data_IF_278515012307
#
_entry.id   IF_278515012307
#
_cell.length_a   1.000
_cell.length_b   1.000
_cell.length_c   1.000
_cell.angle_alpha   90.00
_cell.angle_beta   90.00
_cell.angle_gamma   90.00
#
_symmetry.space_group_name_H-M   'P 1'
#
loop_
_entity.id
_entity.type
_entity.pdbx_description
1 polymer ?
#
# COMPACT_ATOMS: atom_id res chain seq x y z
N UNK A 1 -75.10 -7.10 28.02
CA UNK A 1 -74.03 -6.40 29.03
C UNK A 1 -72.39 -7.08 28.52
N UNK A 2 -72.75 -8.68 28.58
CA UNK A 2 -70.98 -9.65 28.52
C UNK A 2 -70.43 -9.51 27.20
N UNK A 3 -71.70 -8.80 26.19
CA UNK A 3 -70.25 -8.63 24.66
C UNK A 3 -70.43 -6.95 24.74
N UNK A 4 -70.83 -6.43 24.96
CA UNK A 4 -70.30 -4.99 25.15
C UNK A 4 -69.07 -4.42 26.28
N UNK A 5 -68.87 -5.46 27.00
CA UNK A 5 -67.55 -5.50 28.03
C UNK A 5 -66.29 -6.63 27.20
N UNK A 6 -67.02 -7.44 26.35
CA UNK A 6 -65.59 -8.42 25.60
C UNK A 6 -65.15 -7.39 24.43
N UNK A 7 -65.86 -6.52 23.70
CA UNK A 7 -65.92 -5.28 22.56
C UNK A 7 -64.95 -4.45 23.42
N UNK A 8 -64.88 -3.61 24.77
CA UNK A 8 -64.34 -2.81 25.27
C UNK A 8 -62.64 -3.56 25.32
N UNK A 9 -62.50 -4.76 26.11
CA UNK A 9 -61.56 -5.05 26.23
C UNK A 9 -60.71 -5.51 25.47
N UNK A 10 -61.32 -5.73 24.21
CA UNK A 10 -60.39 -6.17 22.60
C UNK A 10 -59.99 -4.74 22.12
N UNK A 11 -60.57 -4.12 22.27
CA UNK A 11 -60.38 -1.83 21.89
C UNK A 11 -59.26 -1.98 22.79
N UNK A 12 -59.32 -1.79 23.79
CA UNK A 12 -58.09 -1.90 25.18
C UNK A 12 -56.91 -2.57 24.66
N UNK A 13 -57.22 -3.54 24.45
CA UNK A 13 -55.76 -4.52 24.63
C UNK A 13 -55.36 -4.46 22.93
N UNK A 14 -56.31 -3.83 21.91
CA UNK A 14 -55.57 -3.49 20.95
C UNK A 14 -55.14 -2.09 20.86
N UNK A 15 -55.46 -0.89 21.92
CA UNK A 15 -54.51 0.00 21.69
C UNK A 15 -52.99 -0.07 22.36
N UNK A 16 -53.68 -1.20 23.60
CA UNK A 16 -52.07 -1.38 24.29
C UNK A 16 -50.96 -2.16 23.35
N UNK A 17 -51.45 -3.04 22.08
CA UNK A 17 -50.83 -3.54 21.76
C UNK A 17 -50.08 -2.12 20.86
N UNK A 18 -50.62 -2.02 20.46
CA UNK A 18 -50.34 -0.43 19.06
C UNK A 18 -49.23 0.40 19.89
N UNK A 19 -49.45 0.94 21.22
CA UNK A 19 -48.66 1.61 21.81
C UNK A 19 -47.39 1.20 21.96
N UNK A 20 -47.52 -0.51 22.06
CA UNK A 20 -45.99 -0.85 22.69
C UNK A 20 -45.58 -1.01 21.06
N UNK A 21 -46.05 -1.28 20.30
CA UNK A 21 -45.47 -1.22 19.01
C UNK A 21 -44.64 0.29 18.32
N UNK A 22 -45.81 1.47 18.68
CA UNK A 22 -45.21 1.87 18.29
C UNK A 22 -43.80 3.21 19.03
N UNK A 23 -44.10 2.67 20.80
CA UNK A 23 -42.39 2.64 21.51
C UNK A 23 -41.14 1.94 21.08
N UNK A 24 -41.43 0.80 20.49
CA UNK A 24 -40.30 0.05 19.99
C UNK A 24 -39.92 0.55 18.79
N UNK A 25 -40.96 1.25 17.86
CA UNK A 25 -40.54 1.34 16.85
C UNK A 25 -39.59 2.88 16.99
N UNK A 26 -39.94 4.10 18.13
CA UNK A 26 -39.41 5.01 18.41
C UNK A 26 -38.17 4.77 18.79
N UNK A 27 -37.83 4.28 19.82
CA UNK A 27 -36.58 3.11 20.24
C UNK A 27 -35.49 3.03 19.40
N UNK A 28 -36.02 2.35 18.33
CA UNK A 28 -35.63 1.78 17.35
C UNK A 28 -35.12 2.64 16.30
N UNK A 29 -35.88 3.99 15.93
CA UNK A 29 -35.50 5.25 15.46
C UNK A 29 -34.55 6.18 15.80
N UNK A 30 -34.66 6.02 17.37
CA UNK A 30 -33.28 6.80 17.90
C UNK A 30 -32.12 6.19 17.95
N UNK A 31 -32.29 4.78 18.22
CA UNK A 31 -31.03 4.10 17.91
C UNK A 31 -30.44 4.01 16.77
N UNK A 32 -31.14 4.00 15.86
CA UNK A 32 -30.77 4.14 14.34
C UNK A 32 -29.78 6.00 14.28
N UNK A 33 -30.38 6.64 14.66
CA UNK A 33 -30.50 8.19 14.44
C UNK A 33 -28.99 8.18 15.17
N UNK A 34 -28.90 7.82 16.30
CA UNK A 34 -27.51 7.77 16.97
C UNK A 34 -26.52 6.72 16.64
N UNK A 35 -26.60 5.60 15.56
CA UNK A 35 -25.50 4.77 15.21
C UNK A 35 -25.25 5.76 13.55
N UNK A 36 -25.93 6.67 12.78
CA UNK A 36 -25.89 7.31 11.63
C UNK A 36 -25.50 8.63 12.09
N UNK A 37 -25.07 8.97 13.63
CA UNK A 37 -24.23 10.39 14.24
C UNK A 37 -23.19 9.90 14.53
N UNK A 38 -22.90 8.52 14.98
CA UNK A 38 -21.52 8.20 15.32
C UNK A 38 -20.98 7.45 13.79
N UNK A 39 -21.31 6.62 13.33
CA UNK A 39 -20.60 7.08 12.00
C UNK A 39 -20.36 8.50 10.94
N UNK A 40 -21.20 9.59 10.85
CA UNK A 40 -20.66 10.55 10.25
C UNK A 40 -19.95 11.34 11.09
N UNK A 41 -19.79 11.37 12.52
CA UNK A 41 -18.49 11.71 13.69
C UNK A 41 -16.95 10.72 13.24
N UNK A 42 -17.45 9.39 12.73
CA UNK A 42 -16.59 9.25 12.30
C UNK A 42 -15.85 9.33 11.42
N UNK A 43 -16.89 9.41 10.41
CA UNK A 43 -15.96 9.91 8.69
C UNK A 43 -15.74 11.28 8.85
N UNK A 44 -16.21 12.57 9.71
CA UNK A 44 -15.64 13.68 9.71
C UNK A 44 -14.68 13.81 10.78
N UNK A 45 -13.77 12.91 11.24
CA UNK A 45 -13.02 12.76 12.51
C UNK A 45 -11.72 12.17 11.22
N UNK A 46 -12.04 11.00 10.65
CA UNK A 46 -10.88 10.60 9.44
C UNK A 46 -10.46 11.46 8.81
N UNK A 47 -11.53 12.49 8.25
CA UNK A 47 -10.86 13.57 7.17
C UNK A 47 -10.51 14.61 8.09
N UNK A 48 -10.55 15.31 9.22
CA UNK A 48 -10.20 16.04 9.97
C UNK A 48 -8.58 15.51 9.88
N UNK A 49 -8.28 14.41 10.72
CA UNK A 49 -6.87 13.94 10.87
C UNK A 49 -6.12 13.75 9.68
N UNK A 50 -6.80 13.03 8.62
CA UNK A 50 -6.19 13.08 7.48
C UNK A 50 -5.59 14.84 6.95
N UNK A 51 -6.12 15.65 6.67
CA UNK A 51 -6.15 17.11 6.41
C UNK A 51 -5.24 17.57 7.80
N UNK A 52 -5.15 17.47 8.71
CA UNK A 52 -4.36 17.73 9.69
C UNK A 52 -3.21 17.23 9.42
N UNK A 53 -2.80 16.06 9.26
CA UNK A 53 -1.52 15.51 8.70
C UNK A 53 -0.94 15.94 7.92
N UNK A 54 -1.24 16.37 6.39
CA UNK A 54 -1.21 16.81 5.68
C UNK A 54 -0.71 18.11 5.78
N UNK A 55 -1.27 18.98 6.58
CA UNK A 55 -1.22 20.74 6.96
C UNK A 55 0.18 20.88 7.43
N UNK A 56 0.70 19.58 8.82
CA UNK A 56 1.74 19.46 9.66
C UNK A 56 2.42 19.20 8.90
N UNK A 57 2.38 18.44 7.80
CA UNK A 57 3.48 17.83 7.11
C UNK A 57 3.81 19.12 6.35
N UNK A 58 2.71 20.27 5.69
CA UNK A 58 3.15 21.11 4.81
C UNK A 58 3.82 22.36 5.47
N UNK A 59 3.36 22.47 6.90
CA UNK A 59 3.72 23.40 8.00
C UNK A 59 5.61 23.59 7.91
N UNK A 60 5.67 22.19 8.35
CA UNK A 60 7.37 21.44 8.90
C UNK A 60 8.12 22.20 7.25
N UNK A 61 7.56 21.18 6.13
CA UNK A 61 7.92 21.29 4.82
C UNK A 61 8.44 23.40 4.90
N UNK A 62 7.94 23.89 4.89
CA UNK A 62 7.84 25.29 4.30
C UNK A 62 8.98 25.88 5.45
N UNK A 63 8.92 25.58 7.21
CA UNK A 63 9.76 25.39 7.80
C UNK A 63 11.41 25.09 7.01
N UNK A 64 11.33 24.22 6.66
CA UNK A 64 13.07 23.40 6.06
C UNK A 64 12.99 24.70 5.26
N UNK A 65 12.21 24.82 3.97
CA UNK A 65 12.73 25.66 2.45
C UNK A 65 12.88 27.05 3.13
N UNK A 66 12.41 27.14 4.51
CA UNK A 66 13.25 28.54 4.54
C UNK A 66 14.67 28.48 4.84
N UNK A 67 14.61 27.27 5.20
CA UNK A 67 16.24 27.56 5.77
C UNK A 67 17.43 26.93 4.55
N UNK A 68 16.65 25.51 3.89
CA UNK A 68 17.45 24.99 2.62
C UNK A 68 17.01 25.49 1.52
N UNK A 69 17.90 25.60 0.46
CA UNK A 69 17.07 25.86 -1.03
C UNK A 69 16.23 24.70 -1.30
N UNK A 70 14.84 24.98 -1.93
CA UNK A 70 14.04 23.58 -2.72
C UNK A 70 15.07 22.92 -3.93
N UNK A 71 15.31 24.12 -4.96
CA UNK A 71 16.13 23.53 -5.85
C UNK A 71 17.12 22.20 -5.04
N UNK A 72 18.17 22.70 -4.12
CA UNK A 72 19.20 22.22 -3.49
C UNK A 72 19.03 20.84 -3.26
N UNK A 73 18.11 20.85 -2.10
CA UNK A 73 17.15 19.88 -2.02
C UNK A 73 16.80 18.60 -2.93
N UNK A 74 16.05 19.15 -4.16
CA UNK A 74 15.34 18.08 -5.09
C UNK A 74 15.98 17.74 -6.54
N UNK A 75 17.17 18.59 -6.64
CA UNK A 75 18.22 18.08 -7.10
C UNK A 75 19.84 17.70 -7.03
N UNK A 76 19.77 17.54 -5.75
CA UNK A 76 20.91 17.28 -4.66
C UNK A 76 21.32 15.96 -4.82
N UNK A 77 22.66 15.57 -5.35
CA UNK A 77 23.25 14.40 -6.02
C UNK A 77 23.60 13.72 -4.27
N UNK A 78 23.75 14.29 -3.08
CA UNK A 78 24.34 13.95 -1.91
C UNK A 78 23.92 13.88 -0.61
N UNK A 79 22.99 12.71 -0.22
CA UNK A 79 22.41 13.20 1.41
C UNK A 79 23.01 12.53 2.56
N UNK A 80 23.37 13.15 2.99
CA UNK A 80 23.97 13.57 4.29
C UNK A 80 23.67 14.26 5.46
N UNK A 81 22.71 14.39 5.84
CA UNK A 81 21.91 15.45 6.93
C UNK A 81 22.36 15.05 8.18
N UNK A 82 23.46 14.10 8.83
CA UNK A 82 23.81 13.67 10.15
C UNK A 82 24.97 14.63 10.24
N UNK A 83 25.82 15.44 9.02
CA UNK A 83 26.39 15.73 9.82
C UNK A 83 26.47 17.66 9.98
N UNK A 84 24.89 17.65 10.01
CA UNK A 84 24.63 19.37 10.54
C UNK A 84 24.16 18.98 11.84
N UNK A 85 25.08 18.26 13.19
CA UNK A 85 24.32 17.97 14.35
C UNK A 85 24.89 19.34 15.07
N UNK A 86 25.20 20.47 15.00
CA UNK A 86 25.60 21.93 15.41
C UNK A 86 25.74 22.70 14.55
N UNK A 87 25.40 23.98 15.04
CA UNK A 87 25.31 24.99 14.50
C UNK A 87 26.76 25.56 14.62
N UNK A 88 27.42 25.44 15.35
CA UNK A 88 29.07 25.84 15.60
C UNK A 88 30.06 25.19 15.13
N UNK A 89 30.00 24.05 14.62
CA UNK A 89 30.53 23.34 13.80
C UNK A 89 30.85 23.93 12.36
N UNK A 90 31.39 24.75 11.83
CA UNK A 90 32.18 25.38 11.16
C UNK A 90 32.60 24.29 9.60
N UNK A 91 32.33 23.14 9.82
CA UNK A 91 32.89 22.57 8.51
C UNK A 91 31.30 21.52 8.21
N UNK A 92 30.67 21.33 8.77
CA UNK A 92 29.41 20.72 8.79
C UNK A 92 27.93 21.29 8.15
N UNK A 93 28.45 22.21 7.08
CA UNK A 93 27.12 22.56 6.36
C UNK A 93 26.39 20.78 6.05
N UNK A 94 25.41 20.17 6.28
CA UNK A 94 24.75 18.86 5.94
C UNK A 94 24.17 19.26 4.54
N UNK A 95 24.70 17.99 3.55
CA UNK A 95 23.76 18.10 2.38
C UNK A 95 22.57 17.37 2.32
N UNK A 96 21.42 18.11 1.58
CA UNK A 96 20.08 17.68 1.75
C UNK A 96 19.85 17.49 0.73
N UNK A 97 20.37 16.78 -0.54
CA UNK A 97 19.93 16.38 -1.52
C UNK A 97 19.28 14.92 -1.66
N UNK A 98 17.90 15.24 -2.06
CA UNK A 98 17.10 14.04 -2.13
C UNK A 98 17.13 13.00 -3.14
N UNK A 99 17.84 13.38 -4.32
CA UNK A 99 18.09 12.29 -5.36
C UNK A 99 18.58 10.77 -4.93
N UNK A 100 19.77 10.85 -4.11
CA UNK A 100 19.93 9.58 -3.88
C UNK A 100 19.06 8.48 -3.60
N UNK A 101 18.35 9.10 -2.27
CA UNK A 101 17.27 8.64 -1.43
C UNK A 101 16.08 8.31 -2.27
N UNK A 102 15.89 8.98 -3.38
CA UNK A 102 14.66 8.77 -4.47
C UNK A 102 15.20 7.98 -5.44
N UNK A 103 16.28 7.79 -5.89
CA UNK A 103 16.60 6.53 -6.97
C UNK A 103 16.67 5.52 -5.76
N UNK A 104 17.50 4.94 -4.54
CA UNK A 104 17.19 4.43 -3.70
C UNK A 104 16.18 3.54 -4.13
N UNK A 105 14.98 4.34 -3.51
CA UNK A 105 13.48 4.04 -3.61
C UNK A 105 12.93 3.61 -4.67
N UNK A 106 13.35 3.91 -5.37
CA UNK A 106 13.17 3.67 -7.20
C UNK A 106 13.45 1.91 -7.43
N UNK A 107 14.97 2.19 -7.29
CA UNK A 107 15.67 0.50 -7.67
C UNK A 107 15.23 0.02 -7.00
N UNK A 108 15.07 -0.65 -5.36
CA UNK A 108 14.51 -1.40 -4.63
C UNK A 108 12.91 -1.68 -5.03
N UNK A 109 11.87 -0.73 -5.25
CA UNK A 109 10.52 -1.31 -5.83
C UNK A 109 10.75 -1.38 -7.01
N UNK A 110 11.27 -1.16 -8.54
CA UNK A 110 11.70 -1.64 -9.33
C UNK A 110 11.88 -3.55 -9.03
N UNK A 111 13.05 -3.70 -8.41
CA UNK A 111 13.35 -5.29 -8.23
C UNK A 111 12.02 -5.75 -7.25
N UNK A 112 11.17 -5.57 -6.86
CA UNK A 112 9.98 -5.74 -5.76
C UNK A 112 9.22 -6.34 -7.37
N UNK A 113 8.97 -5.20 -7.68
CA UNK A 113 7.75 -5.61 -9.09
C UNK A 113 8.40 -6.68 -9.97
N UNK A 114 9.66 -6.79 -10.26
CA UNK A 114 10.24 -7.47 -11.30
C UNK A 114 10.16 -9.08 -10.73
N UNK A 115 10.09 -9.24 -9.27
CA UNK A 115 9.79 -10.61 -8.70
C UNK A 115 8.09 -10.46 -8.60
N UNK A 116 7.62 -9.66 -8.07
CA UNK A 116 6.18 -9.55 -7.69
C UNK A 116 4.91 -10.37 -8.88
N UNK A 117 5.18 -9.12 -9.61
CA UNK A 117 4.67 -9.08 -11.14
C UNK A 117 4.28 -10.19 -11.58
N UNK A 118 5.10 -10.61 -12.51
CA UNK A 118 4.93 -12.32 -13.25
C UNK A 118 4.41 -13.35 -12.19
N UNK A 119 5.04 -13.55 -10.88
CA UNK A 119 4.35 -14.53 -10.29
C UNK A 119 2.78 -14.38 -9.63
N UNK A 120 2.54 -13.12 -9.23
CA UNK A 120 1.50 -12.23 -8.99
C UNK A 120 0.52 -12.61 -10.08
N UNK A 121 0.66 -12.33 -11.35
CA UNK A 121 -0.33 -11.96 -12.53
C UNK A 121 -0.50 -14.09 -12.54
N UNK A 122 0.37 -14.67 -12.81
CA UNK A 122 0.68 -15.90 -13.37
C UNK A 122 -0.39 -16.53 -12.04
N UNK A 123 -0.46 -16.20 -10.91
CA UNK A 123 -1.02 -17.20 -9.79
C UNK A 123 -2.62 -16.81 -10.20
N UNK A 124 -2.51 -15.15 -10.18
CA UNK A 124 -3.98 -14.91 -10.36
C UNK A 124 -4.63 -15.43 -11.30
N UNK A 125 -4.22 -15.83 -12.79
CA UNK A 125 -4.83 -16.17 -14.03
C UNK A 125 -4.96 -17.63 -13.21
N UNK A 126 -4.16 -18.49 -12.73
CA UNK A 126 -4.71 -19.68 -12.59
C UNK A 126 -5.58 -20.16 -11.55
N UNK A 127 -5.79 -19.45 -10.51
CA UNK A 127 -6.52 -19.15 -9.75
C UNK A 127 -7.82 -18.95 -10.30
N UNK A 128 -8.31 -17.61 -10.87
CA UNK A 128 -9.42 -17.06 -11.47
C UNK A 128 -9.96 -18.37 -12.62
N UNK A 129 -8.93 -18.69 -13.32
CA UNK A 129 -9.67 -19.85 -14.88
C UNK A 129 -8.99 -20.84 -14.83
N UNK A 130 -7.86 -21.35 -14.04
CA UNK A 130 -7.60 -22.66 -14.08
C UNK A 130 -8.11 -23.72 -12.74
N UNK A 131 -8.02 -23.18 -11.59
CA UNK A 131 -7.96 -23.44 -10.71
C UNK A 131 -9.50 -24.16 -10.07
N UNK A 132 -9.43 -25.46 -9.89
CA UNK A 132 -10.94 -26.20 -9.50
C UNK A 132 -11.31 -25.56 -8.27
N UNK A 133 -12.57 -25.63 -7.93
CA UNK A 133 -13.19 -25.34 -6.49
C UNK A 133 -12.23 -25.44 -5.68
N UNK A 134 -12.32 -26.51 -5.18
CA UNK A 134 -11.15 -27.02 -3.81
C UNK A 134 -10.09 -26.48 -4.01
N UNK A 135 -9.57 -26.10 -5.06
CA UNK A 135 -7.92 -25.75 -4.72
C UNK A 135 -8.06 -23.64 -4.53
N UNK A 136 -9.05 -23.95 -5.48
CA UNK A 136 -9.39 -21.78 -5.14
C UNK A 136 -9.93 -21.60 -3.86
N UNK A 137 -10.80 -22.42 -3.26
CA UNK A 137 -10.93 -21.86 -1.64
C UNK A 137 -10.45 -22.53 -0.67
N UNK A 138 -9.48 -23.33 -1.07
CA UNK A 138 -8.08 -23.62 -0.01
C UNK A 138 -6.81 -22.28 -0.56
N UNK A 139 -6.75 -21.94 -1.29
CA UNK A 139 -5.57 -21.40 -1.58
C UNK A 139 -5.78 -19.67 -1.39
N UNK A 140 -6.23 -19.16 -2.16
CA UNK A 140 -7.19 -17.82 -1.77
C UNK A 140 -7.01 -16.91 -0.69
N UNK A 141 -7.51 -18.21 0.88
CA UNK A 141 -7.57 -17.51 2.13
C UNK A 141 -6.22 -17.54 2.68
N UNK A 142 -5.17 -18.58 2.05
CA UNK A 142 -3.66 -18.61 2.58
C UNK A 142 -2.43 -17.12 1.66
N UNK A 143 -3.03 -17.07 0.51
CA UNK A 143 -2.75 -16.02 0.15
C UNK A 143 -3.29 -14.77 0.91
N UNK A 144 -4.69 -14.47 1.29
CA UNK A 144 -4.50 -13.41 2.26
C UNK A 144 -4.33 -13.19 3.60
N UNK A 145 -3.75 -14.46 4.17
CA UNK A 145 -3.32 -14.56 5.32
C UNK A 145 -1.72 -14.30 4.88
N UNK A 146 -0.72 -14.46 3.83
CA UNK A 146 0.45 -14.10 3.69
C UNK A 146 0.12 -12.76 3.63
N UNK A 147 -0.81 -11.70 3.07
CA UNK A 147 -0.72 -10.54 3.06
C UNK A 147 -0.58 -9.62 4.44
N UNK A 148 -1.53 -10.69 5.25
CA UNK A 148 -1.51 -9.99 7.21
C UNK A 148 -0.24 -10.17 7.79
N UNK A 149 0.53 -10.91 7.40
CA UNK A 149 2.26 -11.34 8.18
C UNK A 149 2.62 -9.64 8.22
N UNK A 150 2.92 -9.25 9.27
CA UNK A 150 3.74 -8.47 9.37
C UNK A 150 5.30 -8.03 8.86
N UNK A 151 5.36 -6.82 8.43
CA UNK A 151 6.58 -6.34 7.26
C UNK A 151 7.80 -6.91 7.86
N UNK A 152 7.99 -6.43 9.21
CA UNK A 152 9.37 -6.91 10.54
C UNK A 152 9.58 -8.20 10.27
N UNK A 153 8.70 -9.27 9.94
CA UNK A 153 8.66 -10.75 9.95
C UNK A 153 9.65 -11.24 8.62
N UNK A 154 8.89 -10.29 8.04
CA UNK A 154 9.81 -10.62 5.87
C UNK A 154 11.34 -9.66 6.29
N UNK A 155 11.50 -8.48 6.94
CA UNK A 155 12.60 -8.25 7.16
C UNK A 155 13.95 -9.18 7.92
N UNK A 156 13.13 -9.60 8.78
CA UNK A 156 14.00 -10.69 9.77
C UNK A 156 13.95 -11.90 8.93
N UNK A 157 13.24 -12.85 8.00
CA UNK A 157 13.34 -13.42 6.93
C UNK A 157 14.70 -13.15 6.22
N UNK A 158 14.53 -11.89 5.90
CA UNK A 158 15.33 -11.00 4.80
C UNK A 158 16.98 -11.54 4.96
N UNK A 159 17.27 -11.09 6.44
CA UNK A 159 18.34 -11.02 7.01
C UNK A 159 19.06 -12.39 7.70
N UNK A 160 18.04 -13.06 7.97
CA UNK A 160 18.83 -14.60 8.53
C UNK A 160 18.42 -15.51 7.74
N UNK A 161 17.61 -15.70 6.55
CA UNK A 161 17.50 -16.75 5.35
C UNK A 161 18.05 -16.27 4.21
N UNK A 162 17.65 -15.12 3.31
CA UNK A 162 17.86 -14.73 2.17
C UNK A 162 18.99 -13.91 1.63
N UNK A 163 19.59 -12.89 2.86
CA UNK A 163 21.02 -12.32 2.74
C UNK A 163 22.18 -13.40 2.80
N UNK A 164 22.34 -14.64 3.30
CA UNK A 164 23.29 -15.59 3.40
C UNK A 164 23.29 -16.29 2.06
N UNK A 165 21.87 -16.93 1.65
CA UNK A 165 21.94 -17.26 0.72
C UNK A 165 22.40 -16.84 -0.91
N UNK A 166 22.19 -14.98 -0.65
CA UNK A 166 22.16 -14.59 -2.05
C UNK A 166 24.08 -14.01 -1.55
N UNK A 167 24.48 -14.13 -0.29
CA UNK A 167 26.15 -14.09 -0.24
C UNK A 167 26.79 -15.28 -1.16
N UNK A 168 26.27 -16.23 -0.56
CA UNK A 168 26.78 -17.93 -0.70
C UNK A 168 27.18 -17.86 -2.25
N UNK A 169 25.54 -17.77 -3.07
CA UNK A 169 25.43 -16.96 -4.63
C UNK A 169 27.00 -16.57 -5.09
N UNK A 170 26.61 -15.25 -4.33
CA UNK A 170 27.59 -13.88 -5.06
C UNK A 170 29.09 -14.38 -5.05
N UNK A 171 29.41 -14.85 -3.89
CA UNK A 171 30.95 -15.41 -3.78
C UNK A 171 31.02 -16.56 -4.90
N UNK A 172 30.68 -16.99 -5.32
CA UNK A 172 30.61 -18.35 -6.07
C UNK A 172 30.73 -17.96 -7.72
N UNK A 173 30.02 -16.70 -7.75
CA UNK A 173 30.18 -15.63 -9.00
C UNK A 173 30.81 -14.62 -9.28
N UNK A 174 31.32 -13.82 -8.05
CA UNK A 174 31.96 -12.98 -8.06
C UNK A 174 32.67 -12.43 -6.99
N UNK A 175 33.58 -12.82 -6.14
CA UNK A 175 33.60 -12.79 -4.72
C UNK A 175 33.90 -11.40 -3.94
N UNK A 176 33.39 -10.88 -3.09
CA UNK A 176 33.37 -10.18 -2.76
C UNK A 176 32.02 -8.89 -3.15
N UNK A 177 31.70 -9.30 -4.35
CA UNK A 177 30.71 -8.38 -4.96
C UNK A 177 29.51 -7.94 -4.40
N UNK A 178 28.83 -8.69 -3.63
CA UNK A 178 27.30 -8.51 -2.99
C UNK A 178 27.33 -7.86 -1.17
N UNK A 179 27.02 -6.78 -0.93
CA UNK A 179 27.23 -6.51 0.59
C UNK A 179 26.09 -6.96 1.08
N UNK A 180 26.79 -7.11 2.51
CA UNK A 180 25.85 -7.67 3.45
C UNK A 180 24.27 -7.46 3.08
N UNK A 181 24.18 -5.96 3.19
CA UNK A 181 22.84 -5.46 2.72
C UNK A 181 22.47 -5.10 1.52
N UNK A 182 21.98 -5.37 0.73
CA UNK A 182 21.97 -4.40 -0.64
C UNK A 182 20.54 -4.20 -1.14
N UNK A 183 20.51 -3.88 -2.22
CA UNK A 183 19.12 -3.33 -2.94
C UNK A 183 18.16 -4.78 -3.36
N UNK A 184 18.86 -5.84 -3.92
CA UNK A 184 18.44 -6.99 -4.43
C UNK A 184 17.89 -7.77 -3.13
N UNK A 185 18.67 -8.06 -2.13
CA UNK A 185 18.19 -8.90 -0.90
C UNK A 185 16.67 -8.16 -0.57
N UNK A 186 16.62 -7.24 -0.33
CA UNK A 186 15.37 -6.10 0.40
C UNK A 186 14.37 -6.10 -0.91
N UNK A 187 14.26 -6.06 -2.49
CA UNK A 187 13.68 -5.97 -3.27
C UNK A 187 13.06 -7.04 -3.48
N UNK A 188 14.09 -8.50 -3.64
CA UNK A 188 13.33 -9.76 -4.09
C UNK A 188 12.18 -9.98 -2.74
N UNK A 189 12.79 -9.98 -1.26
CA UNK A 189 11.95 -10.24 -0.35
C UNK A 189 10.72 -9.41 -0.37
N UNK A 190 10.84 -8.08 -0.48
CA UNK A 190 9.61 -7.21 -0.82
C UNK A 190 8.84 -7.32 -1.60
N UNK A 191 9.49 -8.25 -3.02
CA UNK A 191 8.61 -8.88 -4.23
C UNK A 191 7.97 -10.04 -3.05
N UNK A 192 8.24 -10.99 -3.03
CA UNK A 192 7.57 -12.18 -2.42
C UNK A 192 6.23 -11.63 -1.38
N UNK A 193 6.59 -10.48 -0.41
CA UNK A 193 5.73 -9.90 0.22
C UNK A 193 4.46 -9.32 -0.63
N UNK A 194 4.53 -8.89 -1.74
CA UNK A 194 3.77 -8.32 -2.79
C UNK A 194 3.05 -8.91 -3.64
N UNK A 195 3.50 -10.32 -3.92
CA UNK A 195 2.78 -11.64 -4.51
C UNK A 195 1.58 -11.63 -4.38
N UNK A 196 1.17 -11.11 -2.80
CA UNK A 196 -0.55 -11.78 -2.60
C UNK A 196 -1.41 -10.93 -2.80
N UNK A 197 -0.67 -9.39 -2.44
CA UNK A 197 -1.38 -8.37 -2.89
C UNK A 197 -1.86 -8.32 -4.14
N UNK A 198 -1.21 -8.57 -5.19
CA UNK A 198 -1.01 -8.36 -6.72
C UNK A 198 -1.63 -9.59 -7.01
N UNK A 199 -1.70 -10.99 -6.79
CA UNK A 199 -2.97 -11.59 -6.89
C UNK A 199 -4.08 -12.14 -6.80
N UNK A 200 -4.48 -11.18 -5.67
CA UNK A 200 -5.66 -10.97 -5.15
C UNK A 200 -6.55 -10.01 -6.14
N UNK A 201 -5.68 -8.75 -5.82
CA UNK A 201 -6.42 -7.56 -6.48
C UNK A 201 -6.84 -7.98 -8.56
N UNK A 202 -5.36 -8.77 -8.77
CA UNK A 202 -5.69 -9.31 -10.45
C UNK A 202 -6.85 -10.51 -10.27
N UNK A 203 -6.83 -10.91 -9.71
CA UNK A 203 -8.19 -12.01 -9.43
C UNK A 203 -8.97 -11.75 -9.39
N UNK A 204 -9.57 -10.39 -8.39
CA UNK A 204 -10.70 -9.49 -8.40
C UNK A 204 -11.25 -9.19 -10.20
N UNK A 205 -10.42 -8.52 -10.66
CA UNK A 205 -10.23 -7.89 -11.83
C UNK A 205 -10.66 -8.93 -12.68
N UNK A 206 -10.13 -10.33 -12.39
CA UNK A 206 -10.60 -10.81 -14.23
C UNK A 206 -11.83 -11.58 -13.51
N UNK A 207 -12.55 -11.42 -12.22
CA UNK A 207 -13.71 -12.49 -11.58
C UNK A 207 -15.16 -11.40 -12.32
N UNK A 208 -14.32 -9.58 -12.07
CA UNK A 208 -15.27 -8.64 -12.12
C UNK A 208 -15.58 -8.60 -13.72
N UNK A 209 -14.85 -9.34 -14.64
CA UNK A 209 -15.57 -9.71 -16.25
C UNK A 209 -16.61 -10.13 -15.87
N UNK A 210 -17.75 -9.92 -17.00
CA UNK A 210 -19.00 -10.69 -17.37
C UNK A 210 -19.13 -11.70 -17.76
N UNK A 211 -19.65 -12.74 -17.34
CA UNK A 211 -19.69 -14.47 -17.46
C UNK A 211 -20.22 -14.52 -18.74
N UNK A 212 -20.71 -13.38 -19.13
CA UNK A 212 -21.64 -13.85 -20.72
C UNK A 212 -20.42 -14.00 -21.88
N UNK A 213 -19.55 -12.64 -21.76
CA UNK A 213 -18.19 -12.58 -22.68
C UNK A 213 -17.24 -14.47 -22.44
N UNK A 214 -17.20 -14.48 -21.07
CA UNK A 214 -16.97 -16.22 -21.35
C UNK A 214 -17.51 -17.13 -21.70
N UNK A 215 -18.54 -17.25 -21.67
CA UNK A 215 -19.83 -18.12 -22.53
C UNK A 215 -19.65 -17.80 -23.91
N UNK A 216 -19.87 -16.96 -24.39
CA UNK A 216 -19.93 -16.66 -25.50
C UNK A 216 -18.46 -17.10 -26.34
N UNK A 217 -17.33 -16.68 -25.61
CA UNK A 217 -16.32 -16.97 -26.10
C UNK A 217 -16.33 -19.00 -26.35
N UNK A 218 -16.42 -19.35 -25.43
CA UNK A 218 -16.39 -20.65 -25.40
C UNK A 218 -17.57 -21.42 -26.19
N UNK A 219 -18.71 -20.75 -26.17
CA UNK A 219 -19.73 -21.39 -27.10
C UNK A 219 -19.47 -21.14 -28.68
N UNK A 220 -18.34 -19.87 -29.09
CA UNK A 220 -17.96 -20.34 -30.41
C UNK A 220 -17.35 -21.24 -30.83
N UNK A 221 -16.43 -22.27 -29.86
CA UNK A 221 -15.39 -22.79 -29.61
C UNK A 221 -13.90 -22.89 -29.55
N UNK A 222 -13.85 -21.67 -28.84
CA UNK A 222 -12.70 -21.50 -28.56
C UNK A 222 -12.58 -22.47 -27.13
N UNK A 223 -11.42 -22.99 -26.94
CA UNK A 223 -10.57 -23.09 -25.58
C UNK A 223 -10.65 -22.51 -24.27
N UNK A 224 -10.61 -22.60 -23.63
CA UNK A 224 -10.28 -22.12 -21.97
C UNK A 224 -8.86 -21.05 -22.46
N UNK A 225 -7.63 -21.40 -22.84
CA UNK A 225 -6.87 -20.82 -22.91
C UNK A 225 -7.11 -19.30 -23.83
N UNK A 226 -7.21 -19.62 -25.02
CA UNK A 226 -8.12 -18.84 -26.31
C UNK A 226 -8.71 -17.36 -25.29
N UNK A 227 -10.06 -18.22 -24.42
CA UNK A 227 -10.25 -17.08 -23.96
C UNK A 227 -10.02 -16.55 -23.01
N UNK A 228 -8.90 -16.93 -21.85
CA UNK A 228 -8.68 -16.35 -21.14
C UNK A 228 -7.69 -14.97 -21.84
N UNK A 229 -6.68 -15.89 -22.86
CA UNK A 229 -5.72 -14.57 -23.70
C UNK A 229 -6.43 -13.57 -24.21
N UNK A 230 -7.33 -14.48 -25.45
CA UNK A 230 -7.85 -13.30 -25.83
C UNK A 230 -9.38 -12.09 -25.61
N UNK A 231 -9.74 -12.88 -24.51
CA UNK A 231 -11.78 -11.93 -23.75
C UNK A 231 -10.91 -11.36 -22.54
N UNK A 232 -10.53 -12.33 -21.78
CA UNK A 232 -10.66 -12.22 -20.39
C UNK A 232 -9.15 -11.08 -19.90
N UNK A 233 -8.08 -11.92 -20.24
CA UNK A 233 -7.13 -10.52 -20.22
C UNK A 233 -7.22 -8.93 -20.85
N UNK A 234 -7.78 -9.01 -21.93
CA UNK A 234 -7.79 -7.68 -22.46
C UNK A 234 -9.11 -7.18 -21.91
N UNK A 235 -10.02 -7.32 -22.13
CA UNK A 235 -11.42 -7.53 -20.94
C UNK A 235 -10.90 -6.89 -19.33
N UNK A 236 -10.15 -7.38 -18.83
CA UNK A 236 -9.30 -7.26 -17.40
C UNK A 236 -8.30 -5.99 -17.21
N UNK A 237 -7.70 -5.91 -18.48
CA UNK A 237 -6.39 -5.24 -18.50
C UNK A 237 -6.13 -3.63 -17.67
N UNK A 238 -7.29 -3.01 -17.71
CA UNK A 238 -6.76 -1.76 -16.91
C UNK A 238 -7.10 -2.27 -15.37
N UNK A 239 -7.81 -3.58 -14.96
CA UNK A 239 -8.04 -3.22 -13.32
C UNK A 239 -6.41 -3.97 -13.30
N UNK A 240 -5.96 -5.34 -13.91
CA UNK A 240 -5.13 -5.60 -14.23
C UNK A 240 -3.43 -4.59 -13.86
N UNK A 241 -3.44 -3.49 -14.80
CA UNK A 241 -2.67 -2.36 -14.56
C UNK A 241 -3.20 -1.70 -13.43
N UNK A 242 -3.86 -1.34 -12.49
CA UNK A 242 -4.31 -0.75 -11.65
C UNK A 242 -3.88 -1.43 -10.49
N UNK A 243 -3.34 -2.78 -10.41
CA UNK A 243 -3.21 -3.93 -9.24
C UNK A 243 -1.99 -3.36 -9.10
N UNK A 244 -1.02 -3.29 -10.32
CA UNK A 244 0.05 -3.22 -10.74
C UNK A 244 0.67 -1.93 -10.15
N UNK A 245 0.16 -0.82 -10.72
CA UNK A 245 0.30 0.38 -9.97
C UNK A 245 0.20 0.63 -8.51
N UNK A 246 -1.05 0.07 -7.75
CA UNK A 246 -1.20 -0.24 -6.62
C UNK A 246 -0.05 -0.42 -5.36
N UNK A 247 0.56 -1.71 -6.39
CA UNK A 247 1.64 -2.58 -5.68
C UNK A 247 2.64 -1.76 -5.75
N UNK A 248 2.87 -1.07 -6.85
CA UNK A 248 4.12 0.16 -6.67
C UNK A 248 4.27 0.98 -5.50
N UNK A 249 2.98 1.45 -5.69
CA UNK A 249 2.62 2.80 -4.43
C UNK A 249 3.37 1.89 -3.42
N UNK A 250 2.16 0.97 -2.89
CA UNK A 250 2.77 -0.06 -1.70
C UNK A 250 4.36 0.10 -1.22
N UNK A 251 4.83 -0.60 -2.27
CA UNK A 251 6.54 -0.38 -2.58
C UNK A 251 7.34 0.27 -2.53
N UNK A 252 6.83 1.45 -2.59
CA UNK A 252 7.85 2.90 -2.59
C UNK A 252 7.19 3.52 -1.15
N UNK A 253 6.28 2.66 -0.36
CA UNK A 253 6.43 3.06 1.20
C UNK A 253 6.89 2.13 2.18
N UNK A 254 7.07 0.98 1.52
CA UNK A 254 7.94 -0.13 2.28
C UNK A 254 8.91 0.47 3.50
N UNK A 255 9.09 0.38 4.98
CA UNK A 255 9.98 0.44 5.58
C UNK A 255 11.12 -0.12 6.15
N UNK A 256 10.32 -1.10 6.78
CA UNK A 256 10.57 -2.34 8.15
C UNK A 256 11.44 -3.38 7.01
N UNK A 257 11.20 -3.72 5.96
CA UNK A 257 12.26 -4.55 5.20
C UNK A 257 13.23 -4.13 4.28
N UNK A 258 13.22 -2.70 4.42
CA UNK A 258 14.39 -2.22 3.87
C UNK A 258 15.11 -1.58 5.03
N UNK A 259 14.75 -0.89 5.70
CA UNK A 259 15.48 -1.01 7.08
C UNK A 259 16.55 -1.99 7.61
N UNK A 260 16.13 -3.07 7.30
CA UNK A 260 17.02 -4.24 7.94
C UNK A 260 17.79 -4.97 6.54
N UNK A 261 17.09 -5.23 5.52
CA UNK A 261 18.01 -5.41 4.69
C UNK A 261 18.84 -5.27 3.58
N UNK A 262 18.43 -3.55 2.96
CA UNK A 262 19.38 -2.69 2.32
C UNK A 262 20.19 -2.20 3.00
N UNK A 263 19.96 -1.35 4.44
CA UNK A 263 21.32 -0.33 5.07
C UNK A 263 20.69 1.13 4.96
N UNK A 264 21.72 1.53 5.64
CA UNK A 264 21.49 3.28 5.42
C UNK A 264 21.79 3.99 4.43
N UNK A 265 23.03 3.53 4.06
CA UNK A 265 23.66 4.22 3.30
C UNK A 265 23.22 5.24 1.88
N UNK A 266 22.98 6.53 2.25
CA UNK A 266 22.59 6.88 1.07
C UNK A 266 23.15 7.21 -0.17
N UNK A 267 24.15 5.99 -0.73
CA UNK A 267 24.37 6.01 -2.44
C UNK A 267 23.82 6.51 -3.04
N UNK A 268 24.15 7.37 -4.37
CA UNK A 268 23.99 7.58 -5.46
C UNK A 268 24.32 6.17 -6.83
N UNK A 269 23.54 5.14 -6.35
CA UNK A 269 23.90 4.09 -7.51
C UNK A 269 22.73 3.16 -8.35
N UNK A 270 23.33 2.82 -9.32
CA UNK A 270 21.84 1.41 -9.90
C UNK A 270 22.74 0.35 -9.80
N UNK A 271 23.03 0.16 -9.17
CA UNK A 271 23.59 -1.21 -8.72
C UNK A 271 22.72 -1.68 -7.58
N UNK A 272 21.94 -3.17 -8.23
CA UNK A 272 21.67 -4.20 -7.33
C UNK A 272 22.15 -4.75 -6.25
N UNK A 273 23.41 -4.40 -6.24
CA UNK A 273 24.23 -5.42 -5.13
C UNK A 273 25.02 -4.70 -3.85
N UNK A 274 24.77 -3.27 -4.26
CA UNK A 274 25.40 -2.31 -3.28
C UNK A 274 24.15 -2.18 -2.02
N UNK A 275 24.57 -1.18 -1.35
CA UNK A 275 23.61 -0.55 -0.02
C UNK A 275 23.16 0.19 -0.21
N UNK A 276 21.89 0.67 -0.61
CA UNK A 276 21.00 2.28 -0.77
C UNK A 276 19.94 2.08 0.31
N UNK A 277 19.95 3.12 0.59
CA UNK A 277 18.55 3.69 1.18
C UNK A 277 16.73 3.96 0.83
N UNK A 278 16.26 4.19 1.34
CA UNK A 278 14.77 4.67 1.19
C UNK A 278 14.62 5.80 1.61
N UNK A 279 13.48 6.40 0.90
CA UNK A 279 12.75 7.72 1.60
C UNK A 279 12.09 7.56 2.98
N UNK A 280 11.32 6.54 3.22
CA UNK A 280 10.81 5.92 4.47
C UNK A 280 11.90 5.62 5.50
N UNK A 281 12.77 4.68 4.87
CA UNK A 281 14.41 4.06 6.25
C UNK A 281 14.95 5.77 6.51
N UNK A 282 15.23 6.54 5.46
CA UNK A 282 15.83 7.91 6.05
C UNK A 282 15.02 9.03 7.03
N UNK A 283 14.06 8.62 6.75
CA UNK A 283 12.55 9.63 7.12
C UNK A 283 12.48 8.83 9.21
N UNK A 284 12.36 7.64 9.02
CA UNK A 284 12.94 6.77 10.44
C UNK A 284 13.77 7.15 11.17
N UNK A 285 14.77 7.13 10.25
CA UNK A 285 16.05 7.12 10.84
C UNK A 285 16.58 8.92 11.07
N UNK A 286 16.20 9.67 10.68
CA UNK A 286 15.97 11.32 11.41
C UNK A 286 14.95 11.69 11.81
N UNK A 287 13.72 10.81 12.45
CA UNK A 287 12.83 10.97 13.46
C UNK A 287 12.89 9.98 14.86
N UNK A 288 13.98 9.13 14.48
CA UNK A 288 14.69 8.59 15.91
C UNK A 288 15.63 9.16 16.38
N UNK A 289 15.83 9.20 17.71
CA UNK A 289 17.06 9.36 18.69
C UNK A 289 16.94 10.55 19.07
N UNK A 290 17.72 11.29 19.57
CA UNK A 290 17.89 12.38 20.40
C UNK A 290 17.55 13.79 18.99
N UNK A 291 16.63 14.24 19.29
CA UNK A 291 15.78 15.28 18.48
C UNK A 291 15.70 16.84 18.71
N UNK A 292 16.33 17.70 18.11
CA UNK A 292 15.95 19.60 17.51
C UNK A 292 14.95 19.33 16.90
N UNK A 293 14.13 19.64 17.45
CA UNK A 293 12.48 19.43 16.65
C UNK A 293 12.88 21.03 15.27
N UNK A 294 13.90 21.90 15.70
CA UNK A 294 13.71 23.15 14.70
C UNK A 294 15.18 22.40 14.13
N UNK A 295 16.13 21.85 13.71
CA UNK A 295 16.66 21.77 13.59
C UNK A 295 16.49 21.17 11.59
N UNK A 296 17.15 21.73 10.71
CA UNK A 296 17.34 21.26 9.62
C UNK A 296 17.55 19.93 9.25
N UNK A 297 18.38 18.98 10.00
CA UNK A 297 17.66 17.41 9.72
C UNK A 297 16.49 17.13 10.78
N UNK A 298 16.08 17.29 11.35
CA UNK A 298 14.77 16.72 11.96
C UNK A 298 13.72 17.35 10.87
N UNK A 299 13.70 18.48 10.06
CA UNK A 299 12.66 19.28 9.09
C UNK A 299 12.79 18.57 7.77
N UNK A 300 13.97 18.33 7.57
CA UNK A 300 14.14 17.72 6.10
C UNK A 300 13.56 16.09 6.15
N UNK A 301 13.28 15.74 7.69
CA UNK A 301 12.12 14.26 7.37
C UNK A 301 10.92 14.55 7.03
N UNK A 302 10.43 15.97 7.79
CA UNK A 302 9.13 16.43 7.12
C UNK A 302 8.87 17.05 5.29
N UNK A 303 10.17 17.24 5.10
CA UNK A 303 10.27 17.46 3.36
C UNK A 303 10.26 16.05 2.56
N UNK A 304 11.04 15.14 2.86
CA UNK A 304 10.80 13.87 2.28
C UNK A 304 9.55 13.38 2.18
N UNK A 305 8.87 13.74 3.88
CA UNK A 305 7.55 12.98 3.57
C UNK A 305 6.54 13.89 2.57
N UNK A 306 6.52 14.57 2.77
CA UNK A 306 5.83 15.70 2.11
C UNK A 306 5.86 15.26 0.19
N UNK A 307 6.96 15.23 -0.12
CA UNK A 307 7.22 14.81 -1.15
C UNK A 307 7.36 13.56 -1.47
N UNK A 308 7.17 12.56 -0.53
CA UNK A 308 6.87 11.01 -1.16
C UNK A 308 5.08 10.97 -1.26
N UNK A 309 4.36 11.36 -0.31
CA UNK A 309 3.49 11.84 0.13
C UNK A 309 2.77 12.40 -1.32
N UNK A 310 2.74 13.83 -1.97
CA UNK A 310 2.60 13.94 -3.27
C UNK A 310 2.85 12.53 -4.67
N UNK A 311 4.18 12.19 -4.53
CA UNK A 311 4.66 11.20 -5.44
C UNK A 311 3.71 10.23 -5.25
N UNK A 312 3.50 9.56 -4.66
CA UNK A 312 2.35 8.30 -4.10
C UNK A 312 1.24 8.73 -4.81
N UNK A 313 0.52 10.15 -4.20
CA UNK A 313 -0.87 10.26 -4.23
C UNK A 313 -1.33 10.37 -5.39
N UNK A 314 -0.18 11.33 -6.75
CA UNK A 314 -0.41 11.06 -8.32
C UNK A 314 -0.48 9.05 -8.48
N UNK A 315 0.45 8.42 -8.18
CA UNK A 315 0.67 6.99 -8.40
C UNK A 315 -0.99 6.55 -8.18
N UNK A 316 -1.20 6.71 -6.82
CA UNK A 316 -2.75 6.67 -6.91
C UNK A 316 -3.51 7.04 -7.27
N UNK A 317 -4.04 7.96 -7.83
CA UNK A 317 -4.52 9.02 -8.49
C UNK A 317 -4.76 8.75 -9.80
N UNK A 318 -3.78 8.28 -10.62
CA UNK A 318 -3.35 7.37 -11.79
C UNK A 318 -4.38 5.93 -12.17
N UNK A 319 -3.85 5.42 -10.91
CA UNK A 319 -4.22 3.96 -10.56
C UNK A 319 -5.94 3.91 -10.83
N UNK A 320 -6.93 5.13 -9.60
CA UNK A 320 -8.12 4.98 -9.53
C UNK A 320 -8.73 5.67 -10.70
N UNK A 321 -8.22 6.44 -11.54
CA UNK A 321 -8.33 6.91 -12.73
C UNK A 321 -8.69 5.76 -13.80
N UNK A 322 -7.76 5.02 -14.06
CA UNK A 322 -7.57 3.61 -14.73
C UNK A 322 -8.81 2.68 -14.23
N UNK A 323 -9.18 2.12 -13.11
CA UNK A 323 -10.01 1.41 -12.78
C UNK A 323 -11.49 2.64 -13.41
N UNK A 324 -11.65 3.48 -12.87
CA UNK A 324 -12.96 4.05 -12.96
C UNK A 324 -13.01 4.47 -14.65
N UNK A 325 -12.51 4.98 -15.66
CA UNK A 325 -12.51 4.45 -16.99
C UNK A 325 -12.76 3.71 -17.57
N UNK A 326 -12.50 2.56 -16.96
CA UNK A 326 -12.54 0.86 -17.71
C UNK A 326 -14.50 0.29 -16.80
N UNK A 327 -14.73 0.86 -15.73
CA UNK A 327 -16.17 0.50 -15.26
C UNK A 327 -16.98 1.01 -16.17
N UNK A 328 -16.48 2.70 -16.66
CA UNK A 328 -17.75 2.88 -17.45
C UNK A 328 -17.81 2.29 -19.09
N UNK A 329 -16.86 1.47 -19.13
CA UNK A 329 -16.92 0.66 -20.54
C UNK A 329 -17.76 -0.63 -20.91
N UNK A 330 -18.15 -0.80 -19.42
CA UNK A 330 -19.11 -2.33 -19.06
C UNK A 330 -19.84 -2.29 -18.61
N UNK A 331 -20.42 -0.98 -18.09
CA UNK A 331 -22.47 -0.62 -18.07
C UNK A 331 -22.74 0.16 -18.75
#
# INVERSE_FOLDING_TARGET
MKIIVAIGLSVTLLRLSMKTVTVEFKAREYVERLFVMLMKLSSIMAIVVTVGIVLSLLFETLRFFSMINIFDFLFGLQWSPQTAIRADQVASSGSFGAIPVFVGTILISLIAMLVAVPIGLYSAIYLSQYAPYKVRTFAKPIIEILAGIPTVVYGFFAVITVAPFFRDLGDKIAPGALSGESAIIAGTVMGIMIIPFITSLTDDAMNAVPSSLKEGSLAMGATVSETTKQVIIPASFHGIVASFLLAFSRAIGETMIVVMAAGFAANLTLNPFESVTTVTVQIVGLLTGDQEFDSAKTLSAFALAFVLFFLTLILNVIALNMVKKYRELYE
#
